data_IF_141811953298
#
_entry.id   IF_141811953298
#
_cell.length_a   1.000
_cell.length_b   1.000
_cell.length_c   1.000
_cell.angle_alpha   90.00
_cell.angle_beta   90.00
_cell.angle_gamma   90.00
#
_symmetry.space_group_name_H-M   'P 1'
#
loop_
_entity.id
_entity.type
_entity.pdbx_description
1 polymer ?
#
# COMPACT_ATOMS: atom_id res chain seq x y z
N UNK A 1 -14.30 6.49 -9.74
CA UNK A 1 -13.47 7.32 -8.78
C UNK A 1 -14.04 8.74 -8.59
N UNK A 2 -13.46 9.19 -7.73
CA UNK A 2 -14.12 10.76 -7.94
C UNK A 2 -13.32 11.60 -8.67
N UNK A 3 -12.66 11.64 -9.51
CA UNK A 3 -11.49 12.27 -10.15
C UNK A 3 -12.07 13.31 -10.66
N UNK A 4 -13.33 13.16 -11.44
CA UNK A 4 -13.96 13.72 -12.47
C UNK A 4 -14.59 15.38 -11.96
N UNK A 5 -14.16 15.42 -10.92
CA UNK A 5 -14.85 17.08 -10.04
C UNK A 5 -13.69 17.96 -10.08
N UNK A 6 -14.27 18.86 -10.39
CA UNK A 6 -14.03 20.43 -10.30
C UNK A 6 -12.68 20.89 -9.53
N UNK A 7 -11.53 21.05 -9.72
CA UNK A 7 -10.71 21.42 -8.59
C UNK A 7 -10.29 23.01 -8.05
N UNK A 8 -11.91 23.14 -7.94
CA UNK A 8 -11.87 24.84 -7.23
C UNK A 8 -12.54 24.46 -5.78
N UNK A 9 -12.59 23.63 -4.87
CA UNK A 9 -12.90 23.41 -4.16
C UNK A 9 -11.38 23.86 -3.06
N UNK A 10 -12.07 24.72 -1.98
CA UNK A 10 -11.40 25.26 -1.09
C UNK A 10 -11.11 24.92 0.35
N UNK A 11 -11.79 23.43 0.75
CA UNK A 11 -11.33 22.69 1.88
C UNK A 11 -12.22 21.18 1.43
N UNK A 12 -11.55 20.03 2.07
CA UNK A 12 -12.17 18.90 1.66
C UNK A 12 -13.55 18.49 2.07
N UNK A 13 -14.32 18.13 1.08
CA UNK A 13 -15.95 17.72 1.21
C UNK A 13 -16.33 19.12 1.15
N UNK A 14 -15.80 20.63 0.55
CA UNK A 14 -16.63 21.46 0.68
C UNK A 14 -17.40 21.74 -0.95
N UNK A 15 -16.60 20.46 -2.29
CA UNK A 15 -17.64 20.37 -3.29
C UNK A 15 -18.58 18.74 -3.26
N UNK A 16 -19.31 19.22 -3.97
CA UNK A 16 -20.27 17.71 -4.00
C UNK A 16 -19.40 16.93 -4.63
N UNK A 17 -19.56 15.51 -4.02
CA UNK A 17 -19.27 14.23 -4.52
C UNK A 17 -19.77 14.03 -5.97
N UNK A 18 -19.26 13.23 -6.66
CA UNK A 18 -19.90 12.62 -8.12
C UNK A 18 -20.94 11.06 -7.47
N UNK A 19 -22.03 10.69 -8.18
CA UNK A 19 -22.22 9.38 -8.18
C UNK A 19 -21.68 8.25 -8.17
N UNK A 20 -20.40 8.53 -8.15
CA UNK A 20 -19.80 7.00 -8.66
C UNK A 20 -19.50 5.82 -6.71
N UNK A 21 -19.61 5.29 -6.56
CA UNK A 21 -19.37 4.28 -5.44
C UNK A 21 -18.16 4.75 -4.83
N UNK A 22 -18.13 4.67 -3.37
CA UNK A 22 -16.92 4.77 -2.98
C UNK A 22 -16.01 4.35 -2.33
N UNK A 23 -14.91 4.18 -2.53
CA UNK A 23 -13.63 2.81 -2.20
C UNK A 23 -13.97 2.17 -1.23
N UNK A 24 -14.36 2.43 0.00
CA UNK A 24 -15.11 1.44 1.09
C UNK A 24 -16.16 0.65 0.99
N UNK A 25 -17.31 0.85 0.08
CA UNK A 25 -18.53 0.10 -0.03
C UNK A 25 -17.54 -0.79 -1.46
N UNK A 26 -17.20 -0.29 -2.46
CA UNK A 26 -16.46 -1.38 -3.30
C UNK A 26 -15.60 -2.41 -2.80
N UNK A 27 -14.82 -2.27 -1.54
CA UNK A 27 -13.62 -3.04 -0.79
C UNK A 27 -15.22 -3.80 0.17
N UNK A 28 -15.57 -3.17 0.63
CA UNK A 28 -17.05 -4.56 1.34
C UNK A 28 -17.35 -5.20 0.35
N UNK A 29 -18.38 -4.98 -0.74
CA UNK A 29 -18.73 -5.73 -1.68
C UNK A 29 -18.00 -7.02 -1.97
N UNK A 30 -16.51 -6.28 -2.63
CA UNK A 30 -15.69 -7.43 -3.06
C UNK A 30 -15.27 -7.93 -2.17
N UNK A 31 -14.87 -7.85 -0.51
CA UNK A 31 -14.68 -9.39 0.09
C UNK A 31 -15.44 -9.72 0.28
N UNK A 32 -16.81 -9.78 0.57
CA UNK A 32 -18.19 -10.50 0.68
C UNK A 32 -18.40 -11.49 -0.47
N UNK A 33 -17.92 -10.97 -1.51
CA UNK A 33 -18.35 -11.37 -2.73
C UNK A 33 -17.34 -12.99 -3.04
N UNK A 34 -15.76 -12.57 -2.63
CA UNK A 34 -15.14 -12.76 -2.33
C UNK A 34 -14.65 -14.13 -1.46
N UNK A 35 -14.86 -13.94 -0.50
CA UNK A 35 -14.84 -14.47 0.91
C UNK A 35 -15.87 -15.54 0.98
N UNK A 36 -16.64 -16.01 0.16
CA UNK A 36 -16.86 -16.97 0.11
C UNK A 36 -16.66 -18.24 -0.54
N UNK A 37 -15.18 -18.15 -1.08
CA UNK A 37 -14.28 -19.42 -1.55
C UNK A 37 -13.72 -19.92 -0.44
N UNK A 38 -14.28 -21.17 -0.58
CA UNK A 38 -13.10 -21.57 0.87
C UNK A 38 -11.91 -21.76 0.77
N UNK A 39 -11.34 -22.12 -0.77
CA UNK A 39 -9.81 -21.96 -1.18
C UNK A 39 -8.99 -20.68 -0.76
N UNK A 40 -9.98 -19.74 -0.60
CA UNK A 40 -9.76 -18.40 0.33
C UNK A 40 -9.81 -17.71 -1.14
N UNK A 41 -9.13 -16.18 -0.57
CA UNK A 41 -8.83 -14.95 -2.24
C UNK A 41 -7.50 -14.39 -2.05
N UNK A 42 -7.34 -13.34 -2.89
CA UNK A 42 -6.55 -12.63 -3.40
C UNK A 42 -7.38 -11.26 -3.88
N UNK A 43 -7.29 -10.40 -3.49
CA UNK A 43 -7.76 -8.58 -3.78
C UNK A 43 -6.41 -7.98 -4.01
N UNK A 44 -6.73 -6.68 -5.03
CA UNK A 44 -5.92 -5.39 -4.60
C UNK A 44 -7.27 -4.61 -5.02
N UNK A 45 -7.17 -3.81 -4.04
CA UNK A 45 -7.79 -2.23 -3.75
C UNK A 45 -7.24 -1.25 -4.05
N UNK A 46 -7.02 -0.43 -5.20
CA UNK A 46 -6.32 0.92 -4.65
C UNK A 46 -7.30 2.34 -4.98
N UNK A 47 -6.32 2.98 -4.17
CA UNK A 47 -6.40 4.56 -4.22
C UNK A 47 -5.86 5.43 -5.12
N UNK A 48 -6.32 5.00 -6.46
CA UNK A 48 -5.21 5.49 -7.41
C UNK A 48 -5.73 6.94 -8.18
N UNK A 49 -6.87 7.49 -7.27
CA UNK A 49 -7.18 9.05 -7.69
C UNK A 49 -6.21 9.67 -6.63
N UNK A 50 -5.50 9.27 -5.54
CA UNK A 50 -4.53 9.77 -5.20
C UNK A 50 -3.57 10.57 -5.70
N UNK A 51 -2.53 9.84 -6.38
CA UNK A 51 -1.48 9.48 -7.62
C UNK A 51 -2.06 11.24 -8.47
N UNK A 52 -3.15 11.12 -8.85
CA UNK A 52 -3.43 12.15 -10.07
C UNK A 52 -4.17 13.19 -9.19
N UNK A 53 -3.90 13.18 -8.05
CA UNK A 53 -4.33 14.78 -7.11
C UNK A 53 -2.67 15.11 -7.43
N UNK A 54 -1.94 14.11 -6.50
CA UNK A 54 -0.54 14.78 -6.71
C UNK A 54 0.14 15.63 -7.72
N UNK A 55 -0.34 14.59 -9.00
CA UNK A 55 0.29 15.36 -10.13
C UNK A 55 -0.19 16.79 -10.43
N UNK A 56 -1.85 16.36 -10.07
CA UNK A 56 -2.48 17.98 -10.33
C UNK A 56 -2.03 18.97 -9.25
N UNK A 57 -1.02 18.66 -7.93
CA UNK A 57 -0.99 19.01 -6.81
C UNK A 57 -2.46 20.08 -6.14
N UNK A 58 -3.04 18.62 -5.98
CA UNK A 58 -4.30 19.47 -5.29
C UNK A 58 -4.70 18.93 -3.65
N UNK A 59 -4.16 19.77 -3.22
CA UNK A 59 -4.34 19.33 -1.73
C UNK A 59 -5.23 18.80 -1.00
N UNK A 60 -6.53 19.64 -1.07
CA UNK A 60 -8.01 19.28 -0.67
C UNK A 60 -8.22 17.97 -1.23
N UNK A 61 -7.77 17.85 -2.65
CA UNK A 61 -8.41 16.38 -3.03
C UNK A 61 -7.47 15.42 -2.80
N UNK A 62 -6.38 15.22 -2.34
CA UNK A 62 -5.33 14.73 -2.31
C UNK A 62 -5.47 14.14 -0.65
N UNK A 63 -6.21 14.70 0.02
CA UNK A 63 -6.71 14.94 1.49
C UNK A 63 -8.06 13.79 1.47
N UNK A 64 -8.87 13.78 0.36
CA UNK A 64 -10.25 12.86 0.39
C UNK A 64 -9.88 11.67 -0.15
N UNK A 65 -9.20 11.72 -1.17
CA UNK A 65 -8.89 10.52 -1.83
C UNK A 65 -8.46 9.61 -0.70
N UNK A 66 -7.10 10.35 0.08
CA UNK A 66 -6.27 9.89 1.29
C UNK A 66 -7.47 9.47 2.03
N UNK A 67 -8.26 9.74 2.43
CA UNK A 67 -9.21 9.34 3.79
C UNK A 67 -10.54 8.47 2.80
N UNK A 68 -10.58 8.37 1.61
CA UNK A 68 -11.41 6.99 1.45
C UNK A 68 -10.99 5.78 1.06
N UNK A 69 -9.31 5.95 0.89
CA UNK A 69 -8.82 4.92 0.97
C UNK A 69 -8.36 4.02 2.34
N UNK A 70 -8.37 5.33 3.09
CA UNK A 70 -8.23 4.89 4.86
C UNK A 70 -8.91 4.08 5.03
N UNK A 71 -10.76 4.70 5.01
CA UNK A 71 -12.03 4.48 5.33
C UNK A 71 -12.25 2.68 4.58
N UNK A 72 -11.71 2.32 3.31
CA UNK A 72 -11.37 1.07 2.73
C UNK A 72 -10.50 0.13 3.74
N UNK A 73 -9.49 0.41 4.03
CA UNK A 73 -8.33 -0.10 5.08
C UNK A 73 -9.27 -0.73 6.58
N UNK A 74 -9.94 0.37 7.16
CA UNK A 74 -10.67 0.34 8.23
C UNK A 74 -11.94 -0.90 7.93
N UNK A 75 -12.30 -0.87 6.54
CA UNK A 75 -13.27 -1.68 5.70
C UNK A 75 -13.09 -3.19 5.83
N UNK A 76 -11.89 -3.16 5.06
CA UNK A 76 -11.04 -4.65 5.24
C UNK A 76 -10.61 -5.14 6.47
N UNK A 77 -9.91 -4.57 7.48
CA UNK A 77 -9.95 -4.62 8.76
C UNK A 77 -10.81 -5.29 9.54
N UNK A 78 -11.69 -4.74 9.38
CA UNK A 78 -13.61 -5.17 10.19
C UNK A 78 -14.20 -6.44 9.43
N UNK A 79 -13.64 -6.28 7.80
CA UNK A 79 -14.04 -7.73 7.77
C UNK A 79 -13.01 -8.50 7.75
N UNK A 80 -11.74 -8.50 7.97
CA UNK A 80 -11.30 -9.73 8.70
C UNK A 80 -11.59 -9.90 10.05
N UNK A 81 -12.04 -9.29 10.57
CA UNK A 81 -12.29 -9.64 12.56
C UNK A 81 -13.40 -10.09 12.45
N UNK A 82 -14.48 -9.71 11.44
CA UNK A 82 -15.76 -9.92 11.43
C UNK A 82 -16.02 -11.62 10.56
N UNK A 83 -15.45 -12.11 9.60
CA UNK A 83 -15.59 -12.73 9.28
C UNK A 83 -14.09 -13.87 8.75
N UNK A 84 -13.01 -13.85 9.12
CA UNK A 84 -11.53 -14.50 8.92
C UNK A 84 -11.30 -14.22 10.49
N UNK A 85 -9.57 -14.73 10.31
CA UNK A 85 -8.79 -14.20 11.35
C UNK A 85 -7.51 -13.64 10.97
N UNK A 86 -6.84 -13.22 11.70
CA UNK A 86 -5.23 -12.46 11.55
C UNK A 86 -4.63 -13.86 11.50
N UNK A 87 -4.89 -15.19 11.77
CA UNK A 87 -3.56 -16.20 11.27
C UNK A 87 -3.94 -16.68 9.87
N UNK A 88 -5.07 -16.27 8.95
CA UNK A 88 -5.05 -16.89 8.11
C UNK A 88 -5.16 -15.66 7.07
N UNK A 89 -5.09 -14.70 7.12
CA UNK A 89 -5.27 -13.24 6.60
C UNK A 89 -3.90 -12.92 6.56
N UNK A 90 -3.49 -12.41 5.39
CA UNK A 90 -2.39 -11.15 5.81
C UNK A 90 -3.11 -10.04 4.80
N UNK A 91 -2.99 -9.28 5.78
CA UNK A 91 -3.38 -7.52 4.87
C UNK A 91 -1.63 -6.58 4.91
N UNK A 92 -1.86 -6.53 3.77
CA UNK A 92 -0.37 -5.08 3.37
C UNK A 92 -0.99 -4.16 2.86
N UNK A 93 -0.57 -2.87 3.42
CA UNK A 93 -1.14 -1.61 2.62
C UNK A 93 0.26 -0.62 2.00
N UNK A 94 0.86 -0.18 1.23
CA UNK A 94 2.18 0.62 0.75
C UNK A 94 1.57 1.56 -0.19
N UNK A 95 2.64 2.40 -1.09
CA UNK A 95 2.38 2.64 -2.17
C UNK A 95 2.89 2.29 -3.01
N UNK A 96 2.86 2.58 -4.34
CA UNK A 96 4.11 1.92 -5.60
C UNK A 96 4.69 3.23 -5.83
N UNK A 97 4.29 4.29 -5.50
CA UNK A 97 5.35 5.47 -4.98
C UNK A 97 4.71 7.14 -4.55
N UNK A 98 5.49 8.05 -4.43
CA UNK A 98 5.26 9.32 -4.15
C UNK A 98 4.88 10.26 -5.28
N UNK A 99 3.73 10.95 -5.36
CA UNK A 99 3.45 11.91 -6.31
C UNK A 99 3.87 13.17 -5.86
N UNK A 100 4.27 14.30 -6.54
CA UNK A 100 4.03 15.89 -6.13
C UNK A 100 5.26 16.29 -5.59
N UNK A 101 5.89 15.49 -4.32
CA UNK A 101 7.00 15.93 -3.74
C UNK A 101 5.95 17.05 -2.62
N UNK A 102 4.87 16.68 -2.06
CA UNK A 102 4.16 16.93 -1.24
C UNK A 102 4.94 17.40 0.28
N UNK A 103 5.22 18.92 0.59
CA UNK A 103 6.14 18.80 2.02
C UNK A 103 6.07 19.91 2.34
N UNK A 104 6.64 20.13 3.38
CA UNK A 104 6.37 22.14 4.27
C UNK A 104 6.52 23.22 3.30
N UNK A 105 6.01 24.00 3.60
CA UNK A 105 6.22 25.28 3.04
C UNK A 105 7.32 25.86 3.03
N UNK A 106 7.85 26.49 1.89
CA UNK A 106 9.40 27.13 1.41
C UNK A 106 10.70 26.56 1.92
N UNK A 107 10.54 25.16 1.80
CA UNK A 107 11.78 24.10 1.77
C UNK A 107 12.39 23.94 0.75
N UNK A 108 12.04 23.64 -0.64
CA UNK A 108 12.91 23.58 -1.84
C UNK A 108 12.94 25.14 -2.53
N UNK A 109 14.33 25.26 -2.52
CA UNK A 109 13.98 26.76 -3.87
C UNK A 109 13.70 26.22 -5.06
N UNK A 110 12.45 26.74 -5.65
CA UNK A 110 12.22 26.70 -6.85
C UNK A 110 12.04 28.48 -7.75
N UNK A 111 11.82 28.39 -9.30
CA UNK A 111 11.88 29.79 -9.83
C UNK A 111 10.82 30.98 -8.84
N UNK A 112 9.51 30.17 -8.73
CA UNK A 112 8.59 31.14 -7.72
C UNK A 112 8.97 31.01 -6.31
N UNK A 113 10.15 30.36 -5.70
CA UNK A 113 10.78 30.26 -4.32
C UNK A 113 11.98 30.40 -4.08
N UNK A 114 12.74 31.69 -4.65
CA UNK A 114 14.42 31.42 -4.05
C UNK A 114 14.71 31.61 -2.85
N UNK A 115 14.14 31.66 -2.09
CA UNK A 115 14.40 32.55 -0.49
C UNK A 115 13.79 31.31 0.53
N UNK A 116 13.75 29.80 -0.39
CA UNK A 116 13.73 28.44 0.24
C UNK A 116 15.06 28.79 1.16
N UNK A 117 14.42 27.93 2.34
CA UNK A 117 15.38 27.99 3.75
C UNK A 117 16.29 26.43 3.95
N UNK A 118 16.09 25.82 2.84
CA UNK A 118 16.77 24.40 1.96
C UNK A 118 16.83 23.45 3.43
N UNK A 119 15.63 23.38 4.10
CA UNK A 119 15.72 21.90 5.23
C UNK A 119 14.54 21.69 5.33
N UNK A 120 14.08 20.49 5.84
CA UNK A 120 12.78 20.20 6.26
C UNK A 120 12.16 21.29 7.31
N UNK A 121 10.48 21.49 6.33
CA UNK A 121 9.91 22.36 7.18
C UNK A 121 8.27 21.62 7.51
N UNK A 122 7.98 21.51 9.15
CA UNK A 122 6.86 20.68 9.37
C UNK A 122 5.55 21.73 8.54
N UNK A 123 4.75 20.76 7.90
CA UNK A 123 3.26 21.36 7.77
C UNK A 123 2.50 21.82 8.71
N UNK A 124 1.89 23.38 8.31
CA UNK A 124 1.25 23.21 10.47
C UNK A 124 0.01 24.10 9.46
N UNK A 125 -0.94 23.59 10.39
CA UNK A 125 -2.37 24.53 9.84
C UNK A 125 -3.04 24.74 11.08
N UNK A 126 -3.63 25.70 11.16
CA UNK A 126 -4.99 25.70 12.03
C UNK A 126 -6.23 24.51 11.51
N UNK A 127 -6.85 23.72 12.61
CA UNK A 127 -7.96 22.93 12.52
C UNK A 127 -8.97 22.81 11.48
N UNK A 128 -9.07 22.45 11.13
CA UNK A 128 -10.08 22.72 9.61
C UNK A 128 -9.96 23.69 8.52
N UNK A 129 -8.83 23.60 8.36
CA UNK A 129 -8.34 24.05 7.17
C UNK A 129 -6.86 23.12 6.91
N UNK A 130 -6.77 23.48 5.22
CA UNK A 130 -6.02 22.61 4.71
C UNK A 130 -4.38 23.37 5.31
N UNK A 131 -3.65 22.74 5.80
CA UNK A 131 -2.00 23.13 5.97
C UNK A 131 -1.20 23.75 5.72
N UNK A 132 -0.46 24.81 5.76
CA UNK A 132 0.99 25.19 4.95
C UNK A 132 1.19 24.09 4.38
N UNK A 133 1.31 23.87 3.13
CA UNK A 133 2.32 23.26 2.64
C UNK A 133 3.16 23.73 1.31
N UNK A 134 3.92 23.08 0.74
CA UNK A 134 4.85 23.19 -0.62
C UNK A 134 4.47 21.69 -1.35
N UNK A 135 4.44 22.26 -3.05
CA UNK A 135 4.89 20.80 -3.63
C UNK A 135 5.72 21.16 -4.67
N UNK A 136 6.79 20.29 -4.94
CA UNK A 136 7.91 20.58 -5.41
C UNK A 136 8.70 19.86 -6.67
N UNK A 137 7.15 18.82 -6.92
CA UNK A 137 7.17 18.47 -8.44
C UNK A 137 5.92 18.18 -8.59
N UNK A 138 5.38 17.80 -10.02
CA UNK A 138 4.41 17.67 -10.76
C UNK A 138 4.00 15.70 -11.37
N UNK A 139 4.96 15.11 -10.82
CA UNK A 139 5.63 14.03 -11.44
C UNK A 139 5.80 13.06 -9.94
N UNK A 140 6.32 11.55 -10.16
CA UNK A 140 6.49 10.63 -9.28
C UNK A 140 7.73 11.62 -8.74
N UNK A 141 8.16 10.89 -7.52
CA UNK A 141 9.73 10.86 -6.61
C UNK A 141 9.93 9.53 -6.27
N UNK A 142 11.44 9.72 -5.90
CA UNK A 142 11.72 8.46 -5.62
C UNK A 142 11.77 8.29 -4.31
N UNK A 143 11.27 9.19 -3.33
CA UNK A 143 10.88 9.06 -1.81
C UNK A 143 10.62 7.48 -1.24
N UNK A 144 11.31 7.09 -0.34
CA UNK A 144 10.14 6.11 0.30
C UNK A 144 9.20 5.75 0.95
N UNK A 145 8.43 4.97 0.17
CA UNK A 145 7.10 4.85 0.90
C UNK A 145 6.66 4.47 2.01
N UNK A 146 5.58 4.35 2.98
CA UNK A 146 5.83 3.62 3.95
C UNK A 146 5.08 2.31 3.13
N UNK A 147 5.25 1.16 4.06
CA UNK A 147 4.97 -0.13 4.13
C UNK A 147 4.21 -1.13 5.60
N UNK A 148 2.97 -0.90 5.53
CA UNK A 148 2.28 -1.45 6.57
C UNK A 148 1.39 -3.24 6.17
N UNK A 149 1.62 -4.01 7.56
CA UNK A 149 1.34 -5.37 7.32
C UNK A 149 0.79 -5.73 8.55
N UNK A 150 0.22 -6.88 8.49
CA UNK A 150 -0.89 -7.38 9.59
C UNK A 150 -1.04 -8.91 9.20
N UNK A 151 -1.03 -10.13 9.72
CA UNK A 151 -1.43 -10.97 9.91
C UNK A 151 -0.61 -12.31 9.07
N UNK A 152 -1.01 -13.39 8.57
CA UNK A 152 -0.57 -14.57 8.28
C UNK A 152 1.39 -13.81 7.69
N UNK A 153 2.64 -14.58 7.77
CA UNK A 153 3.55 -14.28 6.79
C UNK A 153 4.27 -13.13 7.23
N UNK A 154 3.08 -12.22 8.69
CA UNK A 154 4.39 -11.07 9.15
C UNK A 154 5.87 -11.39 9.62
N UNK A 155 6.07 -12.34 10.31
CA UNK A 155 7.17 -13.19 10.38
C UNK A 155 8.19 -12.92 9.41
N UNK A 156 7.60 -13.77 8.49
CA UNK A 156 8.77 -13.36 7.23
C UNK A 156 8.85 -12.48 6.51
N UNK A 157 7.94 -11.31 6.50
CA UNK A 157 8.39 -9.97 5.81
C UNK A 157 9.31 -9.48 6.41
N UNK A 158 9.19 -9.54 8.24
CA UNK A 158 9.97 -8.76 9.07
C UNK A 158 11.93 -9.55 9.15
N UNK A 159 11.74 -10.13 8.57
CA UNK A 159 12.86 -11.70 8.66
C UNK A 159 14.18 -11.09 7.43
N UNK A 160 13.02 -9.57 6.36
CA UNK A 160 14.00 -9.79 4.99
C UNK A 160 13.89 -8.27 4.92
N UNK A 161 13.73 -7.65 5.96
CA UNK A 161 14.61 -6.18 6.22
C UNK A 161 15.96 -5.93 4.62
N UNK A 162 15.53 -4.74 3.69
CA UNK A 162 16.52 -4.81 2.41
C UNK A 162 17.52 -4.01 3.41
N UNK A 163 17.55 -3.10 4.21
CA UNK A 163 18.38 -2.17 4.75
C UNK A 163 17.66 -1.44 5.98
N UNK A 164 18.06 -0.05 6.05
CA UNK A 164 17.92 0.96 7.26
C UNK A 164 18.15 1.69 6.58
N UNK A 165 17.15 3.16 6.64
CA UNK A 165 17.04 4.24 5.96
C UNK A 165 17.45 5.00 7.59
N UNK A 166 18.23 6.21 7.70
CA UNK A 166 18.65 7.13 8.36
C UNK A 166 17.93 8.17 8.95
N UNK A 167 16.62 7.83 8.30
CA UNK A 167 15.34 8.72 8.79
C UNK A 167 14.09 7.70 9.21
N UNK A 168 14.22 6.82 8.37
CA UNK A 168 12.92 6.18 8.18
C UNK A 168 12.87 4.86 8.26
N UNK A 169 14.10 4.78 8.82
CA UNK A 169 14.52 3.06 9.76
C UNK A 169 14.52 1.79 8.88
N UNK A 170 13.82 0.74 9.36
CA UNK A 170 14.43 -0.72 8.06
C UNK A 170 13.37 -0.40 7.32
N UNK A 171 13.99 -0.95 5.62
CA UNK A 171 13.18 -0.90 4.67
C UNK A 171 13.25 -2.20 4.01
N UNK A 172 12.16 -2.59 3.06
CA UNK A 172 12.21 -3.33 2.01
C UNK A 172 12.42 -3.22 0.77
N UNK A 173 12.71 -4.37 -0.75
CA UNK A 173 12.34 -3.58 -1.67
C UNK A 173 11.25 -3.85 -2.13
N UNK A 174 10.39 -3.65 -2.76
CA UNK A 174 9.07 -3.73 -3.31
C UNK A 174 8.66 -5.09 -3.91
N UNK A 175 9.54 -5.84 -4.41
CA UNK A 175 9.87 -7.18 -4.95
C UNK A 175 9.86 -8.11 -3.58
N UNK A 176 9.73 -7.86 -2.15
CA UNK A 176 10.02 -8.41 -1.46
C UNK A 176 8.42 -9.78 -1.44
N UNK A 177 7.36 -9.06 -0.80
CA UNK A 177 5.89 -9.70 -1.15
C UNK A 177 5.81 -10.66 -2.57
N UNK A 178 5.78 -10.20 -3.50
CA UNK A 178 5.44 -11.14 -4.92
C UNK A 178 6.82 -12.16 -4.47
N UNK A 179 8.12 -11.67 -4.29
CA UNK A 179 8.84 -13.20 -4.07
C UNK A 179 8.34 -13.93 -3.03
N UNK A 180 7.91 -13.68 -1.68
CA UNK A 180 7.11 -14.46 -0.89
C UNK A 180 6.29 -14.78 -1.18
N UNK A 181 5.27 -14.46 -1.57
CA UNK A 181 3.85 -15.18 -2.48
C UNK A 181 4.57 -16.29 -3.56
N UNK A 182 5.39 -15.70 -4.21
CA UNK A 182 5.51 -17.11 -5.14
C UNK A 182 6.31 -18.30 -5.39
N UNK A 183 7.42 -17.63 -4.23
CA UNK A 183 8.62 -18.50 -4.19
C UNK A 183 8.52 -19.47 -2.34
N UNK A 184 7.35 -19.07 -1.93
CA UNK A 184 7.67 -20.09 -0.83
C UNK A 184 5.84 -19.88 0.17
N UNK A 185 4.74 -18.62 -0.08
CA UNK A 185 3.67 -19.07 0.77
C UNK A 185 2.24 -20.09 -0.53
N UNK A 186 3.00 -19.38 -1.31
CA UNK A 186 1.96 -19.76 -2.77
C UNK A 186 2.95 -20.83 -3.79
N UNK A 187 3.88 -21.62 -3.48
CA UNK A 187 4.61 -22.76 -4.10
C UNK A 187 4.20 -23.66 -3.58
N UNK A 188 3.67 -24.67 -4.46
CA UNK A 188 3.02 -26.48 -3.96
C UNK A 188 4.19 -27.45 -3.78
N UNK A 189 5.62 -26.54 -3.98
CA UNK A 189 6.35 -27.19 -3.95
C UNK A 189 7.16 -27.99 -5.24
N UNK A 190 6.39 -27.83 -6.40
CA UNK A 190 6.83 -28.84 -7.35
C UNK A 190 7.69 -27.61 -8.78
N UNK A 191 7.86 -26.71 -8.24
CA UNK A 191 8.76 -25.81 -9.42
C UNK A 191 9.93 -25.68 -8.93
N UNK A 192 11.09 -26.98 -8.84
CA UNK A 192 12.03 -27.08 -8.80
C UNK A 192 12.16 -27.22 -10.26
N UNK A 193 12.71 -26.37 -11.36
CA UNK A 193 13.50 -25.99 -12.51
C UNK A 193 13.14 -25.50 -13.74
N UNK A 194 13.94 -24.48 -14.09
CA UNK A 194 13.77 -23.67 -15.34
C UNK A 194 13.62 -22.54 -15.80
N UNK A 195 14.84 -21.58 -15.80
CA UNK A 195 14.57 -20.47 -16.26
C UNK A 195 13.98 -20.32 -17.90
N UNK A 196 13.44 -19.66 -17.93
CA UNK A 196 12.58 -19.26 -19.31
C UNK A 196 12.91 -19.79 -20.30
N UNK A 197 12.87 -20.78 -20.80
CA UNK A 197 13.38 -20.95 -22.04
C UNK A 197 12.79 -20.02 -23.45
N UNK A 198 13.86 -19.36 -24.29
CA UNK A 198 13.15 -18.57 -25.59
C UNK A 198 12.32 -20.19 -26.18
N UNK A 199 11.06 -19.61 -26.80
CA UNK A 199 10.83 -20.85 -27.90
C UNK A 199 11.59 -20.82 -29.53
N UNK A 200 11.53 -22.27 -29.68
CA UNK A 200 11.61 -23.30 -30.36
C UNK A 200 12.55 -23.56 -31.39
N UNK A 201 13.42 -24.73 -30.83
CA UNK A 201 13.51 -25.65 -32.00
C UNK A 201 13.59 -27.54 -31.94
N UNK A 202 12.70 -27.86 -32.80
CA UNK A 202 12.29 -28.98 -32.21
C UNK A 202 13.16 -30.40 -32.25
N UNK A 203 13.19 -31.61 -31.71
CA UNK A 203 12.78 -32.88 -32.13
C UNK A 203 13.12 -34.09 -30.92
N UNK A 204 12.04 -35.33 -30.63
CA UNK A 204 11.96 -36.28 -30.71
C UNK A 204 13.22 -37.20 -29.54
N UNK A 205 12.69 -38.66 -29.33
CA UNK A 205 12.02 -38.91 -28.26
C UNK A 205 13.14 -39.84 -27.52
N UNK A 206 13.13 -40.29 -26.56
CA UNK A 206 13.66 -41.73 -25.80
C UNK A 206 13.26 -42.25 -24.32
N UNK A 207 12.94 -42.91 -24.02
CA UNK A 207 13.09 -44.03 -22.88
C UNK A 207 13.14 -43.87 -21.40
N UNK A 208 12.36 -44.17 -20.50
CA UNK A 208 12.93 -45.20 -19.42
C UNK A 208 12.05 -45.06 -18.07
N UNK A 209 11.29 -45.77 -17.80
CA UNK A 209 11.18 -46.54 -16.43
C UNK A 209 11.37 -45.77 -14.97
N UNK A 210 9.66 -45.64 -14.49
CA UNK A 210 9.28 -45.89 -13.02
C UNK A 210 10.53 -45.59 -11.82
N UNK A 211 9.21 -45.28 -10.93
CA UNK A 211 9.31 -46.12 -9.83
C UNK A 211 7.88 -45.08 -9.16
N UNK A 212 7.52 -45.68 -8.45
CA UNK A 212 6.12 -45.47 -7.05
C UNK A 212 6.78 -45.10 -5.80
N UNK A 213 5.91 -44.35 -5.25
CA UNK A 213 6.34 -43.43 -3.76
C UNK A 213 5.38 -42.69 -3.36
N UNK A 214 4.37 -43.81 -2.75
CA UNK A 214 3.33 -42.87 -2.10
C UNK A 214 3.37 -42.17 -1.31
N UNK A 215 2.62 -40.27 -1.59
CA UNK A 215 2.34 -39.80 -0.41
C UNK A 215 0.89 -39.24 -0.47
N UNK A 216 0.50 -39.07 0.54
CA UNK A 216 -1.03 -38.86 1.18
C UNK A 216 -1.56 -37.56 0.71
N UNK A 217 -2.48 -37.73 -0.16
CA UNK A 217 -3.16 -36.35 -0.64
C UNK A 217 -3.51 -35.27 0.04
N UNK A 218 -3.21 -34.15 -0.61
CA UNK A 218 -3.69 -32.76 -0.28
C UNK A 218 -4.66 -32.35 -2.18
N UNK A 219 -5.91 -32.60 -2.52
CA UNK A 219 -6.16 -32.56 -3.67
C UNK A 219 -5.94 -31.08 -4.38
N UNK A 220 -5.51 -31.59 -5.73
CA UNK A 220 -5.55 -30.09 -6.10
C UNK A 220 -6.57 -29.50 -7.12
N UNK A 221 -6.89 -28.05 -6.99
CA UNK A 221 -7.83 -27.06 -7.55
C UNK A 221 -7.38 -25.90 -7.66
N UNK A 222 -6.74 -25.64 -8.90
CA UNK A 222 -6.75 -24.56 -10.03
C UNK A 222 -7.26 -23.36 -9.75
N UNK A 223 -6.04 -22.17 -9.57
CA UNK A 223 -6.33 -21.01 -10.36
C UNK A 223 -7.34 -19.89 -10.32
N UNK A 224 -6.34 -18.58 -9.52
CA UNK A 224 -6.15 -17.24 -10.64
C UNK A 224 -6.11 -16.32 -9.88
N UNK A 225 -5.00 -15.79 -9.99
CA UNK A 225 -4.77 -14.32 -9.78
C UNK A 225 -4.55 -13.52 -8.52
N UNK A 226 -3.37 -13.67 -8.06
CA UNK A 226 -2.80 -12.43 -6.73
C UNK A 226 -2.27 -10.81 -6.98
N UNK A 227 -2.96 -9.76 -6.67
CA UNK A 227 -2.90 -8.64 -7.14
C UNK A 227 -2.29 -7.88 -5.22
N UNK A 228 -1.68 -7.25 -5.31
CA UNK A 228 -1.05 -6.41 -4.27
C UNK A 228 -1.89 -5.06 -3.75
N UNK A 229 -2.53 -4.97 -2.27
CA UNK A 229 -2.91 -3.98 -2.19
C UNK A 229 -1.86 -2.72 -1.56
N UNK A 230 -2.47 -1.81 -1.99
CA UNK A 230 -1.54 -0.60 -1.42
C UNK A 230 -2.36 0.89 -1.24
N UNK A 231 -2.01 1.61 0.14
CA UNK A 231 -1.83 3.23 -0.03
C UNK A 231 -1.02 3.39 1.49
N UNK A 232 -0.21 4.83 1.09
CA UNK A 232 0.94 5.36 2.09
C UNK A 232 -0.54 6.58 3.81
N UNK A 233 -0.48 6.01 4.65
CA UNK A 233 -0.40 7.13 5.53
C UNK A 233 0.19 6.29 6.82
N UNK A 234 1.77 7.13 7.24
CA UNK A 234 2.36 6.85 8.03
C UNK A 234 4.11 7.32 8.11
N UNK A 235 4.77 8.08 7.10
CA UNK A 235 6.12 8.27 6.57
C UNK A 235 6.74 10.00 7.39
N UNK A 236 5.29 10.41 8.42
CA UNK A 236 6.19 11.51 8.35
C UNK A 236 6.33 11.79 10.24
N UNK A 237 5.87 10.59 10.69
CA UNK A 237 5.90 10.49 12.18
C UNK A 237 7.36 10.12 12.82
N UNK A 238 7.71 9.38 12.46
CA UNK A 238 9.17 8.37 12.82
C UNK A 238 10.12 9.49 12.82
N UNK A 239 10.77 10.28 12.37
CA UNK A 239 11.83 11.57 12.24
C UNK A 239 11.03 12.31 13.27
N UNK A 240 9.84 13.21 13.67
CA UNK A 240 10.17 14.06 14.54
C UNK A 240 10.44 13.66 16.20
N UNK A 241 9.57 12.50 16.43
CA UNK A 241 10.26 11.59 17.84
C UNK A 241 11.41 11.42 17.80
N UNK A 242 12.90 11.27 17.32
CA UNK A 242 13.86 11.69 17.82
C UNK A 242 14.37 13.38 17.78
N UNK A 243 13.59 13.77 17.51
CA UNK A 243 14.44 15.29 17.14
C UNK A 243 13.70 16.41 18.52
N UNK A 244 12.30 16.08 18.86
CA UNK A 244 12.07 16.98 20.17
C UNK A 244 11.77 18.00 19.54
N UNK A 245 11.44 18.47 18.26
CA UNK A 245 10.76 19.81 18.20
C UNK A 245 8.87 19.90 18.15
N UNK A 246 8.66 19.39 17.60
CA UNK A 246 6.77 19.45 17.76
C UNK A 246 5.92 18.24 18.16
N UNK A 247 5.08 18.46 18.64
CA UNK A 247 3.97 17.38 19.31
C UNK A 247 3.21 17.30 18.44
N UNK A 248 2.92 16.47 17.48
CA UNK A 248 1.38 16.22 16.82
C UNK A 248 0.73 15.34 17.23
N UNK A 249 -0.38 15.56 18.21
CA UNK A 249 -1.59 14.35 18.71
C UNK A 249 -1.78 13.23 17.59
N UNK A 250 -0.45 12.69 17.23
CA UNK A 250 -1.32 11.17 16.38
C UNK A 250 -1.44 10.16 17.15
N UNK A 251 -1.76 10.48 18.95
CA UNK A 251 -1.85 9.51 19.56
C UNK A 251 -3.52 8.85 19.16
N UNK A 252 -4.20 9.45 18.60
CA UNK A 252 -5.38 8.15 18.49
C UNK A 252 -5.83 7.84 17.17
N UNK A 253 -4.75 8.16 16.41
CA UNK A 253 -4.29 6.94 14.98
C UNK A 253 -2.76 6.22 15.26
N UNK A 254 -2.21 6.84 15.95
CA UNK A 254 -1.52 5.47 16.70
C UNK A 254 -2.12 4.65 17.71
N UNK A 255 -3.02 5.03 18.40
CA UNK A 255 -3.87 4.31 19.47
C UNK A 255 -4.82 3.38 18.48
N UNK A 256 -5.34 4.01 17.76
CA UNK A 256 -6.03 3.20 16.98
C UNK A 256 -5.58 1.83 16.12
N UNK A 257 -4.59 2.23 15.18
CA UNK A 257 -3.59 1.46 14.31
C UNK A 257 -3.29 0.47 15.75
N UNK A 258 -2.75 0.52 16.72
CA UNK A 258 -2.21 0.17 17.95
C UNK A 258 -3.35 -0.71 18.72
N UNK A 259 -4.71 -0.01 18.64
CA UNK A 259 -5.55 -0.62 19.27
C UNK A 259 -6.29 -1.83 18.48
N UNK A 260 -5.84 -1.81 17.09
CA UNK A 260 -6.35 -2.86 15.88
C UNK A 260 -4.64 -3.58 15.52
N UNK A 261 -3.92 -3.51 16.46
CA UNK A 261 -2.66 -4.58 16.50
C UNK A 261 -1.79 -4.54 15.33
N UNK A 262 -1.82 -3.39 14.36
CA UNK A 262 -0.52 -2.83 13.26
C UNK A 262 0.26 -3.10 13.52
N UNK A 263 1.33 -3.16 12.97
CA UNK A 263 2.81 -3.09 13.00
C UNK A 263 3.55 -2.31 11.96
#
# INVERSE_FOLDING_TARGET
MQNSRSSEAKAPYSDELNDVVDLPTMTTGALNALGQDEDGFSIMIEGGAIDWAGHGNNPVRDIEETQDFNKSVDAAIKWVEENSSWEDTLLVVTADHETGYLSGANEVPTEDNPEADNRFNAMEGEKGKVARHGWYSGQHTNQLVPFFFKGAGSEDIMARTSGTDSVRGEYIDNTLVANLVFDEWWNDGTDSAGDPEQPGDTANPSDGEGKDGSSKGFAAGLATGLGILGAVVGGLGFLATQMGVLTIDLQPIYEQLKRMGLR
#
